data_IF_094622066270
#
_entry.id   IF_094622066270
#
_cell.length_a   1.000
_cell.length_b   1.000
_cell.length_c   1.000
_cell.angle_alpha   90.00
_cell.angle_beta   90.00
_cell.angle_gamma   90.00
#
_symmetry.space_group_name_H-M   'P 1'
#
loop_
_entity.id
_entity.type
_entity.pdbx_description
1 polymer ?
#
# COMPACT_ATOMS: atom_id res chain seq x y z
N UNK A 1 9.18 56.61 1.73
CA UNK A 1 9.48 55.25 3.08
C UNK A 1 10.51 54.15 2.38
N UNK A 2 11.54 53.64 2.53
CA UNK A 2 11.95 52.74 1.90
C UNK A 2 12.09 51.68 3.06
N UNK A 3 11.48 50.34 3.06
CA UNK A 3 11.70 49.33 4.17
C UNK A 3 12.81 48.19 3.32
N UNK A 4 13.40 48.32 4.41
CA UNK A 4 14.57 47.12 4.51
C UNK A 4 14.10 46.07 4.93
N UNK A 5 14.38 44.80 3.88
CA UNK A 5 14.26 44.12 4.22
C UNK A 5 15.62 43.50 4.88
N UNK A 6 15.48 43.10 6.06
CA UNK A 6 17.06 42.76 6.66
C UNK A 6 16.88 40.77 6.74
N UNK A 7 17.96 40.58 5.62
CA UNK A 7 17.98 38.96 5.43
C UNK A 7 18.92 38.16 6.47
N UNK A 8 18.17 37.41 7.24
CA UNK A 8 18.66 36.75 8.04
C UNK A 8 19.87 35.56 7.51
N UNK A 9 21.31 35.69 7.73
CA UNK A 9 22.20 35.16 7.78
C UNK A 9 22.08 33.93 7.78
N UNK A 10 22.33 32.64 6.96
CA UNK A 10 22.09 31.04 6.69
C UNK A 10 22.49 30.61 7.96
N UNK A 11 23.28 30.93 8.30
CA UNK A 11 24.17 29.99 9.83
C UNK A 11 22.84 30.16 11.02
N UNK A 12 22.18 31.07 11.36
CA UNK A 12 20.94 31.49 12.34
C UNK A 12 20.26 30.13 11.90
N UNK A 13 19.56 30.27 10.90
CA UNK A 13 18.88 29.06 9.97
C UNK A 13 18.96 27.71 10.25
N UNK A 14 19.99 27.50 10.13
CA UNK A 14 20.39 25.64 10.61
C UNK A 14 20.69 25.90 11.98
N UNK A 15 20.82 26.66 12.90
CA UNK A 15 21.13 26.89 14.19
C UNK A 15 19.52 26.66 14.85
N UNK A 16 18.47 27.15 14.11
CA UNK A 16 17.03 27.18 14.93
C UNK A 16 16.57 25.91 14.55
N UNK A 17 16.82 25.14 13.33
CA UNK A 17 16.30 24.26 12.71
C UNK A 17 17.08 22.83 13.88
N UNK A 18 18.09 23.25 14.42
CA UNK A 18 18.66 21.80 15.44
C UNK A 18 18.02 22.49 16.59
N UNK A 19 17.75 23.84 17.30
CA UNK A 19 17.02 23.36 18.57
C UNK A 19 15.67 23.55 18.51
N UNK A 20 14.65 23.23 17.38
CA UNK A 20 13.44 22.66 17.34
C UNK A 20 13.01 21.06 17.64
N UNK A 21 14.40 20.45 17.07
CA UNK A 21 14.20 19.02 17.11
C UNK A 21 14.48 18.56 18.35
N UNK A 22 14.06 18.97 19.78
CA UNK A 22 13.46 18.47 20.97
C UNK A 22 12.13 18.51 21.21
N UNK A 23 11.32 18.96 20.34
CA UNK A 23 9.55 18.54 20.89
C UNK A 23 9.59 16.89 20.77
N UNK A 24 8.97 16.48 22.05
CA UNK A 24 8.92 15.30 22.60
C UNK A 24 7.81 14.91 21.44
N UNK A 25 7.85 13.86 20.59
CA UNK A 25 6.88 13.33 19.78
C UNK A 25 6.20 12.48 21.00
N UNK A 26 5.31 12.73 22.40
CA UNK A 26 4.67 11.97 22.69
C UNK A 26 3.32 11.66 22.52
N UNK A 27 3.04 11.19 21.45
CA UNK A 27 1.96 10.85 20.67
C UNK A 27 1.34 9.68 19.50
N UNK A 28 1.03 8.81 20.34
CA UNK A 28 0.47 7.34 19.62
C UNK A 28 1.83 6.40 19.34
N UNK A 29 2.13 5.30 20.13
CA UNK A 29 2.95 3.91 20.36
C UNK A 29 2.19 3.02 19.11
N UNK A 30 1.57 3.17 18.10
CA UNK A 30 0.98 2.60 17.48
C UNK A 30 1.67 3.33 15.48
N UNK A 31 2.19 3.55 15.67
CA UNK A 31 3.05 4.52 14.58
C UNK A 31 4.02 4.50 14.03
N UNK A 32 5.03 3.96 15.49
CA UNK A 32 6.51 3.96 15.01
C UNK A 32 7.01 2.67 14.24
N UNK A 33 7.81 3.32 13.21
CA UNK A 33 8.21 2.67 12.14
C UNK A 33 9.23 1.47 12.59
N UNK A 34 8.52 0.05 11.95
CA UNK A 34 9.54 -1.21 12.37
C UNK A 34 10.98 -0.76 12.44
N UNK A 35 12.06 -1.28 13.35
CA UNK A 35 13.55 -1.44 13.70
C UNK A 35 13.84 -2.69 12.03
N UNK A 36 14.13 -2.67 11.37
CA UNK A 36 15.05 -3.86 10.22
C UNK A 36 15.87 -3.20 9.56
N UNK A 37 16.78 -4.99 9.18
CA UNK A 37 18.09 -4.34 8.61
C UNK A 37 19.76 -4.08 9.29
N UNK A 38 20.18 -3.01 8.93
CA UNK A 38 20.94 -2.63 8.86
C UNK A 38 21.34 -0.97 8.95
N UNK A 39 22.53 -0.76 9.48
CA UNK A 39 22.47 1.19 9.28
C UNK A 39 22.48 1.31 7.73
N UNK A 40 21.99 0.92 6.60
CA UNK A 40 22.29 1.33 5.59
C UNK A 40 20.30 1.78 5.53
N UNK A 41 19.83 0.65 5.83
CA UNK A 41 17.93 1.27 6.25
C UNK A 41 17.52 2.39 7.69
N UNK A 42 18.88 2.64 8.31
CA UNK A 42 18.18 3.69 8.49
C UNK A 42 17.77 4.80 8.01
N UNK A 43 17.71 5.29 6.50
CA UNK A 43 17.16 6.23 5.67
C UNK A 43 16.02 6.20 5.61
N UNK A 44 15.40 4.87 5.63
CA UNK A 44 13.83 4.64 5.58
C UNK A 44 13.12 5.08 6.74
N UNK A 45 13.70 4.81 7.99
CA UNK A 45 13.14 5.14 8.93
C UNK A 45 13.46 7.01 8.91
N UNK A 46 14.66 7.35 8.94
CA UNK A 46 14.54 9.06 8.29
C UNK A 46 13.35 9.53 6.83
N UNK A 47 13.35 9.26 6.67
CA UNK A 47 11.67 9.24 5.20
C UNK A 47 10.70 9.07 5.95
N UNK A 48 10.46 7.88 6.20
CA UNK A 48 8.97 7.69 7.41
C UNK A 48 8.63 9.13 8.15
N UNK A 49 9.81 9.13 9.26
CA UNK A 49 9.08 10.02 10.07
C UNK A 49 9.41 11.50 9.59
N UNK A 50 9.99 11.98 8.18
CA UNK A 50 9.95 13.13 7.67
C UNK A 50 8.92 13.66 6.83
N UNK A 51 8.03 12.28 6.31
CA UNK A 51 6.72 12.09 5.45
C UNK A 51 6.16 12.46 6.74
N UNK A 52 5.89 11.67 7.90
CA UNK A 52 4.77 11.87 8.67
C UNK A 52 4.88 13.34 9.86
N UNK A 53 6.15 13.34 9.66
CA UNK A 53 6.31 15.37 10.10
C UNK A 53 5.57 16.28 9.17
N UNK A 54 5.73 16.06 8.08
CA UNK A 54 5.54 16.71 7.11
C UNK A 54 4.30 17.04 6.58
N UNK A 55 3.74 15.71 6.31
CA UNK A 55 2.53 15.53 4.98
C UNK A 55 1.44 15.11 6.46
N UNK A 56 -0.03 16.35 6.24
CA UNK A 56 -0.99 16.27 7.15
C UNK A 56 -1.52 14.21 6.99
N UNK A 57 -1.75 13.71 8.03
CA UNK A 57 -2.00 12.37 7.81
C UNK A 57 -3.27 11.62 6.99
N UNK A 58 -3.94 12.77 6.26
CA UNK A 58 -5.34 12.70 5.42
C UNK A 58 -4.37 13.45 4.07
N UNK A 59 -3.23 13.65 3.85
CA UNK A 59 -2.97 14.45 2.26
C UNK A 59 -3.44 13.64 1.26
N UNK A 60 -4.11 13.76 0.17
CA UNK A 60 -4.66 12.96 -0.59
C UNK A 60 -3.10 13.36 -1.86
N UNK A 61 -3.04 11.98 -2.08
CA UNK A 61 -2.74 11.98 -3.09
C UNK A 61 -3.05 12.74 -4.99
N UNK A 62 -2.13 13.37 -5.77
CA UNK A 62 -3.04 14.46 -6.84
C UNK A 62 -3.86 13.10 -7.70
N UNK A 63 -5.21 13.77 -7.89
CA UNK A 63 -6.16 13.08 -8.51
C UNK A 63 -6.53 13.45 -10.28
N UNK A 64 -6.43 12.90 -11.16
CA UNK A 64 -6.14 13.39 -12.39
C UNK A 64 -7.33 13.38 -13.27
N UNK A 65 -7.88 13.64 -14.38
CA UNK A 65 -8.76 13.55 -15.76
C UNK A 65 -8.76 12.43 -16.08
N UNK A 66 -9.34 12.06 -16.40
CA UNK A 66 -10.10 11.08 -17.27
C UNK A 66 -9.07 11.10 -18.76
N UNK A 67 -9.01 12.35 -19.05
CA UNK A 67 -8.41 12.43 -20.29
C UNK A 67 -6.57 11.99 -19.83
N UNK A 68 -5.90 12.34 -19.08
CA UNK A 68 -4.73 12.06 -18.32
C UNK A 68 -4.39 10.46 -18.77
N UNK A 69 -5.71 9.71 -18.39
CA UNK A 69 -5.66 8.07 -18.11
C UNK A 69 -4.39 7.55 -19.18
N UNK A 70 -3.30 7.03 -19.23
CA UNK A 70 -2.20 6.41 -19.79
C UNK A 70 -2.50 5.11 -20.21
N UNK A 71 -2.25 4.78 -21.21
CA UNK A 71 -1.93 3.11 -21.85
C UNK A 71 -0.54 2.75 -21.65
N UNK A 72 -0.94 1.63 -20.94
CA UNK A 72 0.75 0.88 -20.15
C UNK A 72 0.00 -0.26 -20.22
N UNK A 73 1.47 -1.32 -20.64
CA UNK A 73 0.96 -2.70 -20.28
C UNK A 73 1.21 -3.30 -18.92
N UNK A 74 0.54 -4.19 -18.28
CA UNK A 74 1.06 -4.56 -17.02
C UNK A 74 2.71 -5.11 -16.82
N UNK A 75 3.30 -4.84 -15.53
CA UNK A 75 4.53 -5.49 -15.96
C UNK A 75 4.46 -6.18 -14.43
N UNK A 76 5.95 -6.81 -14.34
CA UNK A 76 5.93 -7.74 -13.50
C UNK A 76 5.09 -9.42 -13.47
N UNK A 77 5.02 -9.85 -12.19
CA UNK A 77 3.84 -11.13 -12.72
C UNK A 77 2.35 -10.77 -13.10
N UNK A 78 2.40 -11.09 -14.70
CA UNK A 78 1.09 -10.70 -15.39
C UNK A 78 0.24 -12.26 -14.89
N UNK A 79 0.37 -13.52 -14.68
CA UNK A 79 -0.26 -14.37 -14.17
C UNK A 79 0.29 -15.35 -13.46
N UNK A 80 -0.13 -15.19 -12.19
CA UNK A 80 0.31 -16.34 -11.21
C UNK A 80 -0.28 -17.62 -11.78
N UNK A 81 -0.83 -18.11 -12.66
CA UNK A 81 -1.20 -19.20 -12.78
C UNK A 81 -0.60 -19.74 -14.54
N UNK A 82 0.61 -19.03 -14.43
CA UNK A 82 1.39 -19.08 -15.43
C UNK A 82 3.11 -20.08 -15.20
N UNK A 83 3.63 -20.63 -15.21
CA UNK A 83 4.52 -21.22 -14.42
C UNK A 83 5.75 -20.59 -15.35
N UNK A 84 5.42 -20.34 -16.52
CA UNK A 84 6.82 -20.08 -16.71
C UNK A 84 6.99 -18.23 -16.76
N UNK A 85 6.40 -17.44 -16.02
CA UNK A 85 6.58 -15.92 -15.48
C UNK A 85 7.27 -16.12 -14.06
N UNK A 86 7.99 -15.28 -14.08
CA UNK A 86 9.04 -14.96 -12.65
C UNK A 86 7.60 -14.93 -12.01
N UNK A 87 7.78 -14.63 -10.76
CA UNK A 87 6.80 -15.35 -9.60
C UNK A 87 5.52 -15.74 -9.18
N UNK A 88 5.98 -17.19 -10.43
CA UNK A 88 5.05 -18.21 -10.43
C UNK A 88 5.01 -18.97 -8.77
N UNK A 89 4.22 -19.18 -8.18
CA UNK A 89 4.32 -20.07 -6.80
C UNK A 89 3.76 -21.27 -6.91
N UNK A 90 4.58 -22.31 -6.92
CA UNK A 90 3.48 -23.88 -6.76
C UNK A 90 2.78 -24.28 -5.91
N UNK A 91 2.95 -23.55 -5.01
CA UNK A 91 2.00 -23.62 -3.50
C UNK A 91 0.30 -22.95 -4.35
N UNK A 92 0.33 -22.03 -5.15
CA UNK A 92 -0.38 -21.19 -4.84
C UNK A 92 -0.70 -20.47 -6.50
N UNK A 93 -0.34 -20.94 -7.53
CA UNK A 93 -0.64 -20.75 -8.90
C UNK A 93 -1.46 -21.75 -9.12
N UNK A 94 -1.55 -23.08 -9.02
CA UNK A 94 -2.76 -24.22 -9.04
C UNK A 94 -3.57 -23.93 -8.81
N UNK A 95 -3.91 -23.20 -7.47
CA UNK A 95 -5.34 -22.47 -7.00
C UNK A 95 -5.21 -21.65 -7.85
N UNK A 96 -4.85 -20.58 -8.01
CA UNK A 96 -5.11 -19.22 -9.19
C UNK A 96 -5.82 -19.84 -10.03
N UNK A 97 -4.84 -20.81 -10.91
CA UNK A 97 -5.52 -21.42 -12.57
C UNK A 97 -7.24 -21.91 -11.98
N UNK A 98 -7.30 -22.59 -10.69
CA UNK A 98 -8.57 -22.91 -10.71
C UNK A 98 -9.85 -21.71 -10.73
N UNK A 99 -9.67 -20.99 -9.90
CA UNK A 99 -9.92 -19.44 -9.53
C UNK A 99 -10.74 -18.83 -11.19
N UNK A 100 -9.32 -18.69 -11.94
CA UNK A 100 -9.27 -18.39 -13.30
C UNK A 100 -10.60 -19.00 -14.42
N UNK A 101 -10.24 -20.48 -14.15
CA UNK A 101 -11.61 -21.34 -14.75
C UNK A 101 -13.26 -21.22 -14.97
N UNK A 102 -13.19 -20.79 -13.06
CA UNK A 102 -14.56 -20.24 -12.87
C UNK A 102 -14.94 -18.73 -12.67
N UNK A 103 -13.80 -17.96 -13.20
CA UNK A 103 -14.38 -16.86 -13.12
C UNK A 103 -14.20 -15.83 -12.20
N UNK A 104 -13.53 -16.52 -10.90
CA UNK A 104 -13.35 -15.97 -9.86
C UNK A 104 -14.65 -16.09 -8.74
N UNK A 105 -15.38 -16.90 -9.17
CA UNK A 105 -16.70 -17.60 -8.62
C UNK A 105 -16.89 -17.09 -6.75
N UNK A 106 -15.33 -18.62 -6.96
CA UNK A 106 -15.35 -19.14 -5.90
C UNK A 106 -13.88 -18.68 -5.10
N UNK A 107 -13.56 -17.57 -5.09
CA UNK A 107 -12.59 -16.36 -4.85
C UNK A 107 -13.11 -16.00 -3.54
N UNK A 108 -12.42 -16.08 -2.08
CA UNK A 108 -12.37 -15.33 -1.46
C UNK A 108 -11.03 -14.30 -0.62
N UNK A 109 -11.37 -13.23 -0.09
CA UNK A 109 -10.39 -12.94 0.40
C UNK A 109 -10.72 -13.05 2.25
N UNK A 110 -9.11 -13.94 3.25
CA UNK A 110 -9.61 -13.65 4.10
C UNK A 110 -8.69 -12.18 5.18
N UNK A 111 -9.29 -11.90 5.91
CA UNK A 111 -9.25 -10.91 7.10
C UNK A 111 -8.99 -11.61 8.26
N UNK A 112 -7.54 -11.85 8.94
CA UNK A 112 -7.51 -12.30 10.39
C UNK A 112 -6.30 -11.32 10.94
N UNK A 113 -5.88 -12.05 11.94
CA UNK A 113 -4.43 -11.59 12.76
C UNK A 113 -5.35 -10.55 14.21
N UNK A 114 -4.57 -9.69 14.11
CA UNK A 114 -5.38 -8.49 15.29
C UNK A 114 -6.90 -7.62 14.69
N UNK A 115 -7.89 -8.41 15.01
CA UNK A 115 -9.51 -7.76 14.60
C UNK A 115 -10.14 -8.64 15.76
N UNK A 116 -11.62 -7.80 15.86
CA UNK A 116 -12.39 -8.58 16.80
C UNK A 116 -13.17 -9.66 16.05
N UNK A 117 -13.45 -9.88 14.88
CA UNK A 117 -14.02 -10.68 13.95
C UNK A 117 -13.06 -10.80 12.80
N UNK A 118 -12.37 -11.89 12.25
CA UNK A 118 -12.09 -12.24 11.24
C UNK A 118 -13.37 -12.50 10.38
N UNK A 119 -12.75 -11.98 9.12
CA UNK A 119 -14.03 -11.92 7.71
C UNK A 119 -13.17 -13.15 6.86
N UNK A 120 -14.36 -13.48 6.02
CA UNK A 120 -14.14 -13.77 4.94
C UNK A 120 -15.20 -13.19 3.51
N UNK A 121 -15.05 -12.38 2.51
CA UNK A 121 -15.74 -11.65 1.58
C UNK A 121 -15.17 -12.52 0.59
N UNK A 122 -16.48 -12.81 -0.12
CA UNK A 122 -16.58 -12.76 -2.07
C UNK A 122 -16.38 -11.46 -2.30
N UNK A 123 -15.97 -11.90 -4.02
CA UNK A 123 -15.76 -10.36 -4.55
C UNK A 123 -17.53 -9.80 -4.26
N UNK A 124 -18.68 -10.98 -4.58
CA UNK A 124 -19.90 -10.09 -4.59
C UNK A 124 -20.20 -8.72 -3.41
N UNK A 125 -19.56 -9.70 -1.89
CA UNK A 125 -19.59 -8.91 -0.90
C UNK A 125 -18.73 -7.86 -0.52
N UNK A 126 -17.65 -7.66 -1.44
CA UNK A 126 -16.98 -6.22 -1.57
C UNK A 126 -17.45 -5.24 -1.94
N UNK A 127 -18.12 -5.50 -3.60
CA UNK A 127 -18.96 -4.99 -4.20
C UNK A 127 -19.97 -4.00 -3.85
N UNK A 128 -20.79 -4.72 -2.89
CA UNK A 128 -21.66 -4.51 -1.96
C UNK A 128 -21.35 -3.72 -0.77
N UNK A 129 -20.30 -3.51 -0.79
CA UNK A 129 -19.81 -2.68 0.26
C UNK A 129 -19.65 -0.89 -0.56
N UNK A 130 -19.64 0.03 0.65
CA UNK A 130 -19.49 1.30 -0.59
C UNK A 130 -18.16 1.84 -1.04
N UNK A 131 -17.63 1.86 -2.20
CA UNK A 131 -16.84 2.18 -2.93
C UNK A 131 -16.25 3.24 -3.25
N UNK A 132 -14.96 3.34 -3.75
CA UNK A 132 -14.61 4.34 -4.05
C UNK A 132 -14.28 4.87 -5.81
N UNK A 133 -14.00 5.19 -6.14
CA UNK A 133 -12.88 5.84 -7.92
C UNK A 133 -12.24 6.68 -7.61
N UNK A 134 -10.76 7.04 -7.98
CA UNK A 134 -9.89 7.69 -8.30
C UNK A 134 -9.18 7.55 -9.49
N UNK A 135 -8.72 8.70 -10.21
CA UNK A 135 -7.97 8.54 -11.16
C UNK A 135 -6.73 9.23 -10.50
N UNK A 136 -5.42 7.91 -10.37
CA UNK A 136 -4.40 8.77 -9.64
C UNK A 136 -2.70 7.62 -10.04
N UNK A 137 -2.16 8.25 -10.19
CA UNK A 137 -0.46 8.10 -10.70
C UNK A 137 0.00 7.11 -10.02
N UNK A 138 0.78 5.51 -10.59
CA UNK A 138 0.97 4.99 -10.07
C UNK A 138 2.68 5.07 -10.96
N UNK A 139 3.50 4.60 -9.69
CA UNK A 139 4.48 5.55 -9.78
C UNK A 139 5.81 4.43 -9.51
N UNK A 140 6.21 3.50 -10.29
CA UNK A 140 7.06 2.55 -9.95
C UNK A 140 8.33 2.78 -9.80
N UNK A 141 9.18 1.84 -9.04
CA UNK A 141 10.52 2.09 -8.50
C UNK A 141 11.82 1.93 -9.93
N UNK A 142 11.25 1.27 -10.86
CA UNK A 142 11.78 1.30 -12.16
C UNK A 142 12.19 2.48 -13.05
N UNK A 143 10.78 3.90 -12.38
CA UNK A 143 11.60 5.08 -12.59
C UNK A 143 10.23 5.38 -14.12
N UNK A 144 9.31 4.65 -13.84
CA UNK A 144 8.22 5.04 -15.10
C UNK A 144 6.81 5.16 -14.04
N UNK A 145 5.89 5.58 -15.11
CA UNK A 145 4.66 5.90 -14.33
C UNK A 145 3.76 6.00 -15.01
N UNK A 146 2.37 5.06 -14.54
CA UNK A 146 1.22 5.92 -15.57
C UNK A 146 0.28 5.91 -14.42
N UNK A 147 -1.16 6.79 -15.05
CA UNK A 147 -2.41 6.80 -14.47
C UNK A 147 -3.43 6.23 -15.06
N UNK A 148 -4.12 5.57 -14.35
CA UNK A 148 -5.26 4.92 -14.28
C UNK A 148 -6.16 4.76 -13.32
N UNK A 149 -7.37 4.84 -13.87
CA UNK A 149 -8.74 5.14 -12.76
C UNK A 149 -8.79 3.84 -12.35
N UNK A 150 -8.89 3.78 -10.73
CA UNK A 150 -9.06 2.86 -10.15
C UNK A 150 -11.04 2.90 -9.15
N UNK A 151 -11.10 1.56 -9.22
CA UNK A 151 -12.74 1.18 -8.97
C UNK A 151 -12.29 0.34 -7.64
N UNK A 152 -12.76 0.68 -6.33
CA UNK A 152 -12.59 -0.60 -5.00
C UNK A 152 -13.58 -0.42 -4.06
N UNK A 153 -13.43 -1.12 -3.16
CA UNK A 153 -13.68 -1.07 -1.40
C UNK A 153 -12.50 0.18 -0.65
N UNK A 154 -12.69 1.20 0.05
CA UNK A 154 -11.73 1.66 0.67
C UNK A 154 -11.21 0.71 2.01
N UNK A 155 -10.05 0.39 2.27
CA UNK A 155 -9.13 -1.22 2.80
C UNK A 155 -9.70 -0.27 4.24
N UNK A 156 -10.03 0.82 4.83
CA UNK A 156 -11.28 1.33 5.99
C UNK A 156 -11.87 0.61 6.68
N UNK A 157 -12.96 0.52 5.27
CA UNK A 157 -14.05 -0.34 5.92
C UNK A 157 -14.06 -1.74 5.62
N UNK A 158 -13.68 -2.38 5.30
CA UNK A 158 -13.14 -3.50 4.96
C UNK A 158 -12.55 -4.31 6.97
N UNK A 159 -11.36 -3.48 6.77
CA UNK A 159 -10.78 -3.91 8.50
C UNK A 159 -11.90 -2.92 9.51
N UNK A 160 -12.79 -2.26 9.30
CA UNK A 160 -13.61 -1.66 10.22
C UNK A 160 -14.92 -2.88 10.43
N UNK A 161 -15.51 -3.71 9.50
CA UNK A 161 -16.17 -4.52 9.24
C UNK A 161 -15.93 -5.51 10.04
N UNK A 162 -14.25 -5.79 10.02
CA UNK A 162 -13.88 -6.99 11.00
C UNK A 162 -13.58 -6.34 11.96
N UNK A 163 -13.62 -5.08 13.08
CA UNK A 163 -13.30 -4.53 13.92
C UNK A 163 -11.72 -4.74 14.35
N UNK A 164 -10.96 -3.58 14.07
CA UNK A 164 -9.82 -3.38 14.53
C UNK A 164 -9.17 -3.59 15.92
N UNK A 165 -8.43 -4.49 16.48
CA UNK A 165 -7.98 -4.18 17.73
C UNK A 165 -6.89 -2.92 17.91
N UNK A 166 -6.91 -2.56 19.34
CA UNK A 166 -6.12 -1.14 19.89
C UNK A 166 -4.65 -1.63 19.59
N UNK A 167 -4.22 -2.42 19.48
CA UNK A 167 -2.72 -2.67 19.30
C UNK A 167 -2.43 -3.33 17.91
N UNK A 168 -3.69 -3.05 16.78
CA UNK A 168 -2.89 -3.06 15.27
C UNK A 168 -2.16 -2.04 14.94
N UNK A 169 -1.09 -2.40 14.12
CA UNK A 169 -0.06 -1.45 13.71
C UNK A 169 0.62 -1.84 12.31
N UNK A 170 0.28 -2.73 11.63
CA UNK A 170 0.74 -3.20 10.32
C UNK A 170 -0.93 -3.92 9.56
N UNK A 171 -0.55 -3.89 8.20
CA UNK A 171 -1.42 -4.47 7.31
C UNK A 171 -0.35 -4.97 6.65
N UNK A 172 -1.03 -6.58 6.60
CA UNK A 172 0.18 -7.68 5.42
C UNK A 172 -0.91 -7.72 4.70
N UNK A 173 -0.22 -7.97 2.91
CA UNK A 173 -1.37 -8.46 1.80
C UNK A 173 -0.53 -9.69 1.83
N UNK A 174 -0.91 -10.92 1.58
CA UNK A 174 -0.97 -12.20 0.83
C UNK A 174 -1.17 -12.23 -0.29
N UNK A 175 -0.57 -12.69 -1.36
CA UNK A 175 -0.54 -12.73 -2.98
C UNK A 175 -0.77 -14.39 -3.34
N UNK A 176 -1.52 -14.48 -4.43
CA UNK A 176 -1.28 -15.80 -5.17
C UNK A 176 -0.04 -15.78 -6.02
N UNK A 177 1.01 -14.77 -5.92
CA UNK A 177 2.30 -14.91 -6.96
C UNK A 177 3.36 -15.16 -5.45
N UNK A 178 2.68 -15.50 -4.54
CA UNK A 178 3.57 -15.85 -3.72
C UNK A 178 4.13 -14.59 -2.49
N UNK A 179 4.14 -13.45 -3.07
CA UNK A 179 4.66 -11.96 -2.33
C UNK A 179 3.75 -11.81 -1.19
N UNK A 180 4.55 -11.36 0.03
CA UNK A 180 4.14 -10.49 1.01
C UNK A 180 4.57 -9.30 1.33
N UNK A 181 4.05 -8.15 1.10
CA UNK A 181 4.14 -6.75 2.08
C UNK A 181 3.34 -6.49 3.13
N UNK A 182 3.85 -5.92 3.78
CA UNK A 182 3.22 -4.74 4.74
C UNK A 182 3.08 -3.56 4.53
N UNK A 183 2.21 -2.66 5.40
CA UNK A 183 1.71 -0.95 5.33
C UNK A 183 1.64 -0.95 6.68
N UNK A 184 2.02 0.39 7.08
CA UNK A 184 1.21 0.62 8.45
C UNK A 184 -0.71 0.92 8.84
N UNK A 185 -1.04 1.61 9.58
CA UNK A 185 -2.15 1.64 10.02
C UNK A 185 -2.91 3.14 9.85
N UNK A 186 -1.67 3.88 9.35
CA UNK A 186 -2.00 5.47 8.44
C UNK A 186 -2.15 5.03 7.42
N UNK A 187 -1.21 4.29 6.06
CA UNK A 187 -1.85 4.19 4.98
C UNK A 187 -2.74 3.38 4.52
N UNK A 188 -2.70 2.32 5.86
CA UNK A 188 -4.28 1.29 5.83
C UNK A 188 -5.03 2.05 5.68
N UNK A 189 -5.44 2.72 6.77
CA UNK A 189 -6.93 3.88 6.94
C UNK A 189 -6.92 4.84 6.04
N UNK A 190 -5.77 5.25 5.34
CA UNK A 190 -5.78 6.14 4.32
C UNK A 190 -7.24 6.23 3.49
N UNK A 191 -7.56 7.64 2.96
CA UNK A 191 -8.76 7.21 2.37
C UNK A 191 -9.18 6.73 0.95
N UNK A 192 -7.82 6.91 0.11
CA UNK A 192 -7.25 6.38 -1.15
C UNK A 192 -6.72 4.82 -0.74
N UNK A 193 -6.28 4.04 0.03
CA UNK A 193 -5.98 3.00 0.32
C UNK A 193 -7.04 2.01 -0.37
N UNK A 194 -7.27 1.74 -1.23
CA UNK A 194 -8.61 0.76 -1.73
C UNK A 194 -7.97 -0.65 -1.99
N UNK A 195 -9.13 -1.57 -1.87
CA UNK A 195 -9.35 -2.36 -2.48
C UNK A 195 -9.42 -2.90 -3.90
N UNK A 196 -8.69 -2.66 -4.63
CA UNK A 196 -9.31 -2.35 -6.29
C UNK A 196 -9.45 -3.73 -7.19
N UNK A 197 -11.20 -3.60 -7.37
CA UNK A 197 -11.03 -4.34 -8.21
C UNK A 197 -11.64 -4.32 -9.95
N UNK A 198 -11.89 -2.77 -10.28
CA UNK A 198 -12.13 -2.24 -11.33
C UNK A 198 -10.82 -1.55 -11.92
N UNK A 199 -10.57 -1.22 -12.72
CA UNK A 199 -9.13 -0.39 -13.79
C UNK A 199 -10.13 0.12 -14.83
N UNK A 200 -9.94 1.06 -15.40
CA UNK A 200 -10.98 2.26 -16.19
C UNK A 200 -12.11 1.92 -16.92
N UNK A 201 -12.77 1.88 -15.79
CA UNK A 201 -14.49 1.44 -16.00
C UNK A 201 -14.64 0.16 -16.41
N UNK A 202 -13.76 -0.49 -16.00
CA UNK A 202 -14.05 -2.31 -16.60
C UNK A 202 -13.28 -3.23 -15.67
N UNK A 203 -14.04 -4.48 -15.30
CA UNK A 203 -13.35 -6.12 -14.21
C UNK A 203 -11.89 -5.16 -14.29
N UNK A 204 -11.24 -5.65 -13.05
CA UNK A 204 -9.44 -5.47 -12.83
C UNK A 204 -8.95 -6.59 -13.94
N UNK A 205 -7.81 -6.76 -15.21
CA UNK A 205 -7.65 -7.23 -15.60
C UNK A 205 -6.44 -7.95 -14.78
N UNK A 206 -6.49 -9.84 -15.81
CA UNK A 206 -5.35 -9.95 -14.73
C UNK A 206 -3.93 -9.72 -14.75
N UNK A 207 -3.56 -8.89 -15.83
CA UNK A 207 -2.37 -8.73 -15.63
C UNK A 207 -2.11 -7.78 -14.88
N UNK A 208 -3.00 -6.91 -14.10
CA UNK A 208 -3.23 -5.99 -13.32
C UNK A 208 -3.51 -6.07 -11.56
N UNK A 209 -4.22 -7.54 -11.38
CA UNK A 209 -3.92 -8.10 -10.55
C UNK A 209 -5.38 -8.82 -10.02
N UNK A 210 -6.21 -8.83 -10.77
CA UNK A 210 -7.83 -9.53 -10.72
C UNK A 210 -7.47 -10.87 -9.72
N UNK A 211 -8.83 -11.18 -9.29
CA UNK A 211 -9.59 -10.46 -8.97
C UNK A 211 -9.67 -9.03 -8.00
N UNK A 212 -8.93 -9.28 -7.50
CA UNK A 212 -8.60 -7.87 -6.10
C UNK A 212 -7.03 -7.68 -6.28
N UNK A 213 -6.39 -6.13 -5.72
CA UNK A 213 -5.26 -5.59 -5.88
C UNK A 213 -5.44 -4.45 -4.32
N UNK A 214 -4.46 -4.33 -4.02
CA UNK A 214 -4.25 -2.97 -3.23
C UNK A 214 -3.87 -2.03 -4.24
N UNK A 215 -4.40 -1.28 -3.65
CA UNK A 215 -4.05 0.54 -3.80
C UNK A 215 -3.45 1.23 -2.96
N UNK A 216 -2.31 1.56 -2.75
CA UNK A 216 -1.44 2.92 -1.70
C UNK A 216 -0.82 3.68 -2.51
N UNK A 217 -1.51 4.72 -2.45
CA UNK A 217 -1.45 5.78 -3.53
C UNK A 217 -0.45 6.59 -2.74
N UNK A 218 0.02 6.70 -1.63
CA UNK A 218 0.90 7.22 -0.84
C UNK A 218 2.27 6.93 -0.89
N UNK A 219 2.72 5.33 -1.55
CA UNK A 219 3.65 4.89 -1.63
C UNK A 219 3.96 4.56 -3.06
N UNK A 220 5.16 4.05 -3.67
CA UNK A 220 5.61 3.78 -4.58
C UNK A 220 4.82 2.33 -5.18
N UNK A 221 4.72 2.03 -6.48
CA UNK A 221 3.64 1.36 -7.11
C UNK A 221 3.86 -0.46 -6.53
N UNK A 222 5.02 -0.58 -5.89
CA UNK A 222 5.21 -2.07 -5.35
C UNK A 222 4.55 -2.07 -3.99
N UNK A 223 4.38 -1.53 -3.72
CA UNK A 223 3.01 -1.22 -2.26
C UNK A 223 1.83 -1.66 -2.95
N UNK A 224 1.14 -1.43 -3.73
CA UNK A 224 -0.02 -1.82 -4.21
C UNK A 224 -0.07 -3.34 -4.96
N UNK A 225 0.03 -4.05 -4.24
CA UNK A 225 -0.26 -5.51 -4.07
C UNK A 225 -1.08 -6.02 -5.24
N UNK A 226 -0.79 -6.86 -5.89
CA UNK A 226 -1.51 -7.67 -7.39
C UNK A 226 -2.13 -8.88 -6.14
N UNK A 227 -2.94 -9.73 -6.90
CA UNK A 227 -3.97 -11.17 -7.24
C UNK A 227 -3.87 -11.13 -5.35
N UNK A 228 -4.31 -10.66 -4.66
CA UNK A 228 -4.85 -10.72 -2.85
C UNK A 228 -5.96 -11.70 -2.75
N UNK A 229 -5.09 -12.51 -1.85
CA UNK A 229 -5.95 -13.62 -1.22
C UNK A 229 -6.12 -13.85 0.39
N UNK A 230 -5.31 -12.73 1.00
CA UNK A 230 -5.21 -12.49 2.35
C UNK A 230 -4.82 -11.59 3.09
N UNK A 231 -4.90 -10.99 3.47
CA UNK A 231 -4.95 -9.57 4.84
C UNK A 231 -4.70 -10.38 6.17
N UNK A 232 -3.47 -9.95 6.94
CA UNK A 232 -3.47 -10.07 8.59
C UNK A 232 -3.02 -8.90 8.55
N UNK A 233 -3.58 -8.71 9.81
CA UNK A 233 -3.94 -6.76 10.58
C UNK A 233 -2.81 -7.58 12.03
N UNK A 234 -1.72 -7.10 12.08
CA UNK A 234 -0.74 -7.50 13.28
C UNK A 234 0.11 -6.50 14.09
N UNK A 235 0.26 -6.99 14.89
CA UNK A 235 0.84 -5.64 16.38
C UNK A 235 2.38 -5.52 15.66
N UNK A 236 3.10 -6.41 15.16
CA UNK A 236 4.10 -6.41 15.41
C UNK A 236 4.56 -6.83 14.41
N UNK A 237 5.51 -5.75 13.42
CA UNK A 237 6.59 -6.20 11.93
C UNK A 237 7.01 -7.78 11.96
N UNK A 238 6.66 -8.07 10.94
CA UNK A 238 7.06 -9.22 10.49
C UNK A 238 7.57 -9.04 9.00
N UNK A 239 9.53 -9.38 8.65
CA UNK A 239 9.95 -9.42 6.99
C UNK A 239 9.43 -9.77 6.15
N UNK A 240 8.91 -10.91 6.44
CA UNK A 240 8.34 -12.15 5.97
C UNK A 240 9.16 -13.06 5.01
N UNK A 241 10.60 -13.02 5.77
CA UNK A 241 11.47 -13.53 4.93
C UNK A 241 12.01 -13.41 3.45
N UNK A 242 11.96 -14.90 2.64
CA UNK A 242 12.40 -14.95 1.49
C UNK A 242 11.02 -14.87 0.08
N UNK A 243 9.66 -14.62 0.99
CA UNK A 243 8.23 -14.12 0.58
C UNK A 243 8.16 -12.53 0.63
N UNK A 244 9.12 -11.81 1.37
CA UNK A 244 9.11 -10.65 2.01
C UNK A 244 9.45 -9.84 1.00
N UNK A 245 8.99 -8.39 0.40
CA UNK A 245 9.95 -7.33 -0.79
C UNK A 245 10.90 -7.23 0.03
N UNK A 246 11.00 -7.03 1.35
CA UNK A 246 12.53 -6.69 2.04
C UNK A 246 13.46 -7.03 1.39
N UNK A 247 13.50 -8.66 1.73
CA UNK A 247 14.21 -9.55 1.16
C UNK A 247 15.06 -9.53 -0.29
N UNK A 248 13.91 -8.72 -1.09
CA UNK A 248 14.43 -8.52 -2.13
C UNK A 248 15.13 -7.66 -2.71
N UNK A 249 15.28 -6.68 -1.36
CA UNK A 249 16.04 -5.37 -1.14
C UNK A 249 15.45 -4.29 -1.16
N UNK A 250 14.00 -4.17 -1.17
CA UNK A 250 13.07 -3.11 -1.48
C UNK A 250 13.14 -2.23 -0.13
N UNK A 251 12.49 -1.33 -0.10
CA UNK A 251 12.23 -0.48 1.52
C UNK A 251 10.91 -0.85 1.85
N UNK A 252 10.60 -1.17 3.16
CA UNK A 252 9.52 -1.09 3.62
C UNK A 252 8.64 -0.28 3.37
N UNK A 253 9.34 1.14 3.59
CA UNK A 253 8.40 2.50 3.46
C UNK A 253 8.99 3.02 2.33
N UNK A 254 7.90 3.62 1.33
CA UNK A 254 8.48 4.89 0.00
C UNK A 254 7.20 5.31 -0.43
N UNK A 255 7.43 6.20 0.73
CA UNK A 255 6.89 7.33 0.88
C UNK A 255 6.73 8.48 -0.74
N UNK A 256 5.97 8.02 -1.20
CA UNK A 256 5.88 9.72 -2.15
C UNK A 256 4.75 10.65 -2.37
#
# INVERSE_FOLDING_TARGET
MKSSFSTMPRRTFIKGLAFSAGITLAGCSNTDPPTYGNILRMGDLVTYKAHRLLLPKHSLAREYDYSDISSIPAIGTTNPADSSQPGFDPEHGPAYERLLRDEFANWRLSVEGSVVRPGVFSMAELRRLPSRTQITRHTCEEGWSAIAQWTGVPLSIVLEACGIQPNARFVQFHTYDAYVDSIDMLDALHPQTILAYGMNGRDLPIGHGAPLRARVETQLGYKSMKFLRRIVVADEFDDHGERGLLQAGWSWYAGI
#
